data_IF_775176154763
#
_entry.id   IF_775176154763
#
_cell.length_a   1.000
_cell.length_b   1.000
_cell.length_c   1.000
_cell.angle_alpha   90.00
_cell.angle_beta   90.00
_cell.angle_gamma   90.00
#
_symmetry.space_group_name_H-M   'P 1'
#
loop_
_entity.id
_entity.type
_entity.pdbx_description
1 polymer ?
#
# COMPACT_ATOMS: atom_id res chain seq x y z
N UNK A 1 14.66 0.91 -11.82
CA UNK A 1 13.89 2.04 -12.34
C UNK A 1 14.20 2.79 -10.96
N UNK A 2 14.55 4.44 -11.79
CA UNK A 2 15.29 5.05 -10.77
C UNK A 2 13.95 5.46 -9.80
N UNK A 3 14.46 5.67 -8.12
CA UNK A 3 13.51 5.81 -7.05
C UNK A 3 12.40 6.93 -7.14
N UNK A 4 12.78 7.91 -7.39
CA UNK A 4 11.76 9.13 -7.97
C UNK A 4 10.17 8.41 -9.20
N UNK A 5 10.68 7.68 -9.78
CA UNK A 5 9.52 6.75 -10.90
C UNK A 5 9.19 6.64 -10.52
N UNK A 6 9.62 5.48 -9.29
CA UNK A 6 8.87 4.47 -8.40
C UNK A 6 7.83 4.91 -7.65
N UNK A 7 8.59 5.68 -6.70
CA UNK A 7 7.57 6.49 -5.58
C UNK A 7 6.21 6.97 -6.18
N UNK A 8 6.59 7.81 -7.67
CA UNK A 8 5.34 8.63 -8.70
C UNK A 8 4.62 7.65 -8.74
N UNK A 9 4.76 6.25 -9.04
CA UNK A 9 3.97 4.69 -9.55
C UNK A 9 3.04 4.69 -8.05
N UNK A 10 3.77 4.34 -6.99
CA UNK A 10 3.38 4.07 -5.49
C UNK A 10 1.80 5.51 -5.54
N UNK A 11 2.37 6.15 -5.25
CA UNK A 11 1.40 7.71 -5.11
C UNK A 11 0.32 7.41 -6.19
N UNK A 12 0.55 6.91 -7.80
CA UNK A 12 -0.49 7.63 -8.11
C UNK A 12 -1.24 6.04 -8.29
N UNK A 13 -0.79 5.06 -7.97
CA UNK A 13 -1.67 3.76 -7.54
C UNK A 13 -2.53 4.23 -5.95
N UNK A 14 -2.09 4.86 -5.18
CA UNK A 14 -2.60 4.58 -3.77
C UNK A 14 -3.46 5.88 -4.01
N UNK A 15 -3.22 7.08 -5.36
CA UNK A 15 -4.29 8.06 -5.33
C UNK A 15 -5.96 7.88 -5.82
N UNK A 16 -5.68 6.71 -6.78
CA UNK A 16 -7.20 6.06 -7.64
C UNK A 16 -7.66 5.17 -6.04
N UNK A 17 -6.99 4.81 -5.98
CA UNK A 17 -8.30 3.97 -4.48
C UNK A 17 -8.03 4.63 -3.52
N UNK A 18 -7.94 6.27 -3.23
CA UNK A 18 -8.22 6.91 -2.64
C UNK A 18 -9.95 7.94 -2.96
N UNK A 19 -9.81 8.20 -4.22
CA UNK A 19 -10.24 9.09 -4.94
C UNK A 19 -11.58 8.24 -4.96
N UNK A 20 -11.37 7.20 -5.13
CA UNK A 20 -12.42 6.35 -6.35
C UNK A 20 -13.13 5.43 -5.10
N UNK A 21 -12.88 5.18 -3.90
CA UNK A 21 -13.61 4.08 -2.89
C UNK A 21 -13.14 4.74 -1.45
N UNK A 22 -13.34 6.19 -1.66
CA UNK A 22 -13.11 7.12 0.08
C UNK A 22 -12.29 6.59 0.93
N UNK A 23 -10.95 5.75 0.84
CA UNK A 23 -10.35 5.71 1.76
C UNK A 23 -9.57 6.92 2.43
N UNK A 24 -9.66 7.65 3.61
CA UNK A 24 -9.61 8.39 4.58
C UNK A 24 -8.80 7.74 5.75
N UNK A 25 -7.56 8.89 6.30
CA UNK A 25 -7.27 8.92 7.08
C UNK A 25 -7.97 8.45 8.53
N UNK A 26 -7.69 7.51 9.79
CA UNK A 26 -6.11 6.89 9.86
C UNK A 26 -5.95 5.77 9.23
N UNK A 27 -5.30 5.39 8.14
CA UNK A 27 -5.03 4.54 7.19
C UNK A 27 -5.08 2.70 8.50
N UNK A 28 -6.39 2.18 7.88
CA UNK A 28 -5.50 1.11 8.24
C UNK A 28 -4.42 -0.23 7.49
N UNK A 29 -3.65 -0.76 7.85
CA UNK A 29 -2.88 -1.65 7.28
C UNK A 29 -2.45 -3.13 7.90
N UNK A 30 -3.35 -3.80 7.54
CA UNK A 30 -3.50 -4.74 7.81
C UNK A 30 -2.11 -5.73 7.56
N UNK A 31 -0.91 -6.15 8.11
CA UNK A 31 0.25 -6.65 7.65
C UNK A 31 0.48 -8.17 8.24
N UNK A 32 0.24 -8.93 7.39
CA UNK A 32 1.07 -10.54 7.84
C UNK A 32 2.49 -10.30 8.48
N UNK A 33 2.74 -11.47 8.54
CA UNK A 33 3.86 -11.37 9.45
C UNK A 33 5.23 -11.25 8.54
N UNK A 34 4.79 -12.55 7.41
CA UNK A 34 5.70 -12.66 6.24
C UNK A 34 6.61 -11.06 5.53
N UNK A 35 5.53 -10.31 5.35
CA UNK A 35 5.57 -8.93 4.78
C UNK A 35 6.27 -7.95 5.89
N UNK A 36 6.19 -8.45 6.73
CA UNK A 36 7.04 -7.59 8.00
C UNK A 36 8.47 -7.73 7.71
N UNK A 37 8.42 -9.44 8.00
CA UNK A 37 10.29 -9.91 8.03
C UNK A 37 10.78 -9.05 6.69
N UNK A 38 9.96 -9.53 5.26
CA UNK A 38 10.63 -9.10 3.77
C UNK A 38 11.06 -7.32 4.54
N UNK A 39 9.89 -6.89 5.24
CA UNK A 39 10.05 -5.04 5.22
C UNK A 39 11.74 -4.71 5.98
N UNK A 40 11.80 -5.48 7.08
CA UNK A 40 13.57 -5.43 7.81
C UNK A 40 14.22 -5.76 7.13
N UNK A 41 14.12 -7.34 6.38
CA UNK A 41 15.14 -7.85 5.77
C UNK A 41 15.37 -6.89 4.43
N UNK A 42 14.85 -6.25 3.73
CA UNK A 42 14.58 -5.06 2.77
C UNK A 42 15.21 -3.30 3.54
N UNK A 43 15.59 -3.55 4.92
CA UNK A 43 15.38 -2.06 5.56
C UNK A 43 14.64 -1.14 5.42
N UNK A 44 13.32 -1.45 5.38
CA UNK A 44 11.91 -0.34 4.45
C UNK A 44 11.61 -0.03 6.10
N UNK A 45 11.71 1.27 6.40
CA UNK A 45 10.73 1.71 7.03
C UNK A 45 9.17 1.78 7.23
N UNK A 46 8.29 1.28 7.46
CA UNK A 46 6.99 0.65 6.79
C UNK A 46 6.50 2.15 7.22
N UNK A 47 6.52 2.64 8.44
CA UNK A 47 5.61 3.97 8.90
C UNK A 47 6.25 4.76 7.69
N UNK A 48 7.39 5.46 7.96
CA UNK A 48 7.69 6.30 7.17
C UNK A 48 7.30 6.53 5.89
N UNK A 49 7.06 4.99 5.25
CA UNK A 49 7.27 4.38 3.62
C UNK A 49 5.73 4.92 3.36
N UNK A 50 5.23 4.42 4.17
CA UNK A 50 3.41 4.81 3.95
C UNK A 50 2.86 5.87 4.41
N UNK A 51 3.53 6.25 5.00
CA UNK A 51 3.10 8.15 5.68
C UNK A 51 3.45 9.03 4.10
N UNK A 52 4.44 9.12 3.58
CA UNK A 52 4.75 9.10 2.60
C UNK A 52 4.08 9.09 1.53
N UNK A 53 3.84 7.90 0.86
CA UNK A 53 2.71 7.72 0.17
C UNK A 53 1.15 7.88 0.36
N UNK A 54 0.66 7.55 1.62
CA UNK A 54 -0.63 8.20 2.00
C UNK A 54 -0.82 9.46 2.59
N UNK A 55 0.02 10.23 3.47
CA UNK A 55 -0.17 11.65 3.60
C UNK A 55 -1.49 11.98 4.10
N UNK A 56 -1.00 10.89 5.22
CA UNK A 56 -1.84 10.60 6.42
C UNK A 56 -1.33 9.97 7.66
N UNK A 57 -2.22 9.83 8.65
CA UNK A 57 -1.96 8.92 9.70
C UNK A 57 -2.20 7.33 9.70
N UNK A 58 -1.21 6.58 9.90
CA UNK A 58 -1.40 5.27 9.15
C UNK A 58 -1.10 4.12 10.98
N UNK A 59 -2.00 3.40 10.41
CA UNK A 59 -1.67 2.52 11.84
C UNK A 59 -1.56 1.03 11.20
N UNK A 60 -0.44 0.59 11.67
CA UNK A 60 0.37 -0.63 11.12
C UNK A 60 -0.93 -1.49 12.24
N UNK A 61 -1.35 -2.99 11.41
CA UNK A 61 -1.83 -4.04 12.32
C UNK A 61 -1.38 -5.30 11.87
N UNK A 62 -1.65 -6.16 12.88
CA UNK A 62 -1.27 -7.96 12.16
C UNK A 62 -1.86 -8.56 13.05
N UNK A 63 -2.87 -9.27 12.45
CA UNK A 63 -3.98 -10.41 12.84
C UNK A 63 -3.23 -11.31 14.10
N UNK A 64 -4.42 -11.72 15.08
CA UNK A 64 -3.90 -12.52 16.19
C UNK A 64 -3.87 -13.93 15.67
N UNK A 65 -4.16 -14.26 14.84
CA UNK A 65 -3.31 -15.33 13.74
C UNK A 65 -2.41 -15.89 13.29
N UNK A 66 -1.74 -14.34 12.73
CA UNK A 66 -0.60 -13.95 12.11
C UNK A 66 0.53 -13.92 13.64
N UNK A 67 0.20 -13.28 14.16
CA UNK A 67 1.15 -12.98 15.58
C UNK A 67 0.99 -14.48 16.06
N UNK A 68 0.20 -14.83 16.55
CA UNK A 68 0.31 -16.78 16.92
C UNK A 68 1.33 -17.80 15.98
N UNK A 69 0.84 -17.98 14.89
CA UNK A 69 1.76 -18.42 13.75
C UNK A 69 3.05 -17.82 13.98
N UNK A 70 3.58 -16.90 13.59
CA UNK A 70 5.32 -16.19 13.86
C UNK A 70 5.67 -16.55 15.40
N UNK A 71 4.90 -16.11 16.19
CA UNK A 71 5.34 -16.68 17.77
C UNK A 71 6.02 -18.44 17.76
N UNK A 72 4.94 -19.04 17.25
CA UNK A 72 5.25 -20.53 17.61
C UNK A 72 6.17 -21.31 16.89
N UNK A 73 6.57 -20.72 15.95
CA UNK A 73 7.86 -21.40 15.12
C UNK A 73 8.97 -21.26 15.60
N UNK A 74 9.12 -20.67 16.57
CA UNK A 74 10.43 -20.24 17.51
C UNK A 74 11.63 -20.16 16.59
N UNK A 75 11.51 -20.02 15.58
CA UNK A 75 12.65 -19.58 14.58
C UNK A 75 13.31 -18.13 15.06
N UNK A 76 14.66 -18.22 14.97
CA UNK A 76 15.69 -17.20 15.51
C UNK A 76 15.68 -16.00 14.65
N UNK A 77 15.21 -16.63 13.35
CA UNK A 77 15.18 -15.62 11.90
C UNK A 77 13.53 -14.49 11.99
N UNK A 78 12.85 -14.77 12.72
CA UNK A 78 11.58 -14.47 12.63
C UNK A 78 11.43 -13.49 14.63
N UNK A 79 12.42 -13.35 15.33
CA UNK A 79 12.58 -12.98 16.70
C UNK A 79 11.97 -11.49 15.95
N UNK A 80 13.08 -10.62 15.20
CA UNK A 80 12.70 -9.16 15.20
C UNK A 80 11.31 -8.96 14.25
N UNK A 81 10.64 -10.19 13.53
CA UNK A 81 9.48 -9.89 13.17
C UNK A 81 8.50 -9.52 14.67
N UNK A 82 8.18 -10.98 15.30
CA UNK A 82 7.56 -10.95 16.50
C UNK A 82 7.71 -9.54 17.04
N UNK A 83 9.07 -9.42 17.45
CA UNK A 83 9.06 -8.09 17.99
C UNK A 83 8.98 -6.95 17.45
N UNK A 84 8.63 -6.63 16.36
CA UNK A 84 7.72 -5.51 15.73
C UNK A 84 6.61 -5.39 15.32
N UNK A 85 5.78 -6.89 15.41
CA UNK A 85 4.57 -6.66 15.72
C UNK A 85 3.93 -6.24 17.12
N UNK A 86 4.51 -6.68 18.25
CA UNK A 86 4.44 -6.70 19.33
C UNK A 86 4.27 -4.98 19.77
N UNK A 87 5.55 -4.40 19.20
CA UNK A 87 6.14 -3.17 19.84
C UNK A 87 5.23 -1.92 18.35
N UNK A 88 5.23 -1.78 16.88
CA UNK A 88 5.04 -1.00 16.10
C UNK A 88 3.58 -1.85 15.51
N UNK A 89 3.05 -2.78 15.36
CA UNK A 89 1.40 -3.06 15.03
C UNK A 89 0.46 -3.10 16.04
N UNK A 90 -0.71 -2.73 15.99
CA UNK A 90 -2.29 -2.50 16.55
C UNK A 90 -1.90 -4.18 16.61
N UNK A 91 -2.73 -5.10 17.45
CA UNK A 91 -3.19 -6.43 17.46
C UNK A 91 -4.94 -6.17 16.74
N UNK A 92 -5.00 -6.93 15.63
CA UNK A 92 -6.17 -7.06 15.41
C UNK A 92 -6.99 -8.26 15.90
N UNK A 93 -7.85 -7.81 16.71
CA UNK A 93 -8.31 -9.38 17.06
C UNK A 93 -9.38 -10.10 16.43
N UNK A 94 -9.43 -11.66 16.37
CA UNK A 94 -10.19 -12.32 15.54
C UNK A 94 -11.26 -12.70 16.81
N UNK A 95 -12.54 -11.91 16.14
CA UNK A 95 -14.06 -12.30 16.91
C UNK A 95 -14.82 -12.93 16.38
N UNK A 96 -14.60 -13.25 14.87
CA UNK A 96 -15.25 -14.18 13.68
C UNK A 96 -14.98 -15.67 13.69
N UNK A 97 -13.84 -16.20 14.53
CA UNK A 97 -13.51 -17.41 14.42
C UNK A 97 -12.27 -17.83 15.11
N UNK A 98 -11.92 -19.04 15.24
CA UNK A 98 -10.76 -19.48 16.03
C UNK A 98 -9.30 -19.39 15.62
N UNK A 99 -8.65 -19.68 16.15
CA UNK A 99 -6.93 -19.38 15.59
C UNK A 99 -7.13 -20.18 14.33
N UNK A 100 -7.02 -19.66 13.51
CA UNK A 100 -6.39 -20.64 11.87
C UNK A 100 -5.72 -20.04 11.40
N UNK A 101 -5.22 -20.84 9.88
CA UNK A 101 -4.20 -20.14 8.94
C UNK A 101 -3.72 -18.93 8.99
N UNK A 102 -3.40 -18.05 8.59
CA UNK A 102 -2.99 -16.41 8.65
C UNK A 102 -4.00 -15.73 7.26
N UNK A 103 -3.69 -17.15 6.15
CA UNK A 103 -4.26 -15.95 4.58
C UNK A 103 -6.04 -16.74 4.97
N UNK A 104 -6.26 -17.42 6.15
CA UNK A 104 -7.48 -17.87 5.40
C UNK A 104 -8.14 -16.81 6.95
N UNK A 105 -7.40 -15.97 7.91
CA UNK A 105 -8.08 -15.39 8.82
C UNK A 105 -8.31 -14.02 8.20
N UNK A 106 -7.25 -13.36 6.70
CA UNK A 106 -7.19 -12.24 6.40
C UNK A 106 -8.43 -12.56 5.68
N UNK A 107 -8.75 -13.34 4.69
CA UNK A 107 -10.13 -13.77 3.41
C UNK A 107 -10.98 -12.95 4.69
N UNK A 108 -11.51 -13.70 6.25
CA UNK A 108 -12.48 -14.16 6.75
C UNK A 108 -12.63 -12.47 7.36
N UNK A 109 -11.36 -11.90 7.67
CA UNK A 109 -11.79 -10.28 7.94
C UNK A 109 -11.71 -9.36 7.18
N UNK A 110 -11.88 -9.55 6.02
CA UNK A 110 -11.92 -9.08 4.80
C UNK A 110 -13.56 -9.44 4.38
N UNK A 111 -14.17 -10.55 4.24
CA UNK A 111 -15.65 -10.98 4.41
C UNK A 111 -16.51 -10.42 5.71
N UNK A 112 -15.73 -10.05 6.72
CA UNK A 112 -16.81 -9.54 7.94
C UNK A 112 -16.34 -7.92 7.85
N UNK A 113 -16.39 -7.32 6.53
CA UNK A 113 -16.47 -5.66 6.51
C UNK A 113 -14.96 -4.98 6.91
N UNK A 114 -13.73 -5.53 7.06
CA UNK A 114 -12.78 -4.74 7.15
C UNK A 114 -12.34 -4.00 6.10
N UNK A 115 -12.46 -2.50 6.26
CA UNK A 115 -12.05 -1.75 5.07
C UNK A 115 -10.58 -1.29 5.83
N UNK A 116 -9.55 -1.18 4.72
CA UNK A 116 -8.27 -0.78 4.98
C UNK A 116 -7.68 -0.81 3.86
N UNK A 117 -5.79 -1.45 3.50
CA UNK A 117 -5.06 -2.05 2.90
C UNK A 117 -4.39 -3.02 3.63
N UNK A 118 -4.02 -4.19 2.61
CA UNK A 118 -3.55 -5.70 3.15
C UNK A 118 -2.05 -5.35 2.82
N UNK A 119 -1.21 -6.07 3.57
CA UNK A 119 0.04 -5.98 2.89
C UNK A 119 0.59 -7.65 3.46
N UNK A 120 0.89 -8.50 2.21
CA UNK A 120 1.21 -9.79 2.02
C UNK A 120 2.06 -10.05 0.91
N UNK A 121 3.34 -11.20 1.50
CA UNK A 121 4.30 -12.09 0.42
C UNK A 121 3.38 -13.25 -0.30
N UNK A 122 1.97 -13.59 0.19
CA UNK A 122 1.27 -14.40 -0.57
C UNK A 122 0.92 -14.06 -1.95
N UNK A 123 1.47 -14.56 -2.77
CA UNK A 123 0.91 -14.14 -4.14
C UNK A 123 -0.57 -14.85 -4.53
N UNK A 124 -0.40 -16.30 -4.26
CA UNK A 124 -2.14 -16.66 -4.03
C UNK A 124 -2.82 -16.11 -3.70
N UNK A 125 -2.69 -15.13 -2.15
CA UNK A 125 -3.32 -14.33 -1.23
C UNK A 125 -3.85 -13.21 -2.06
N UNK A 126 -2.89 -12.62 -2.44
CA UNK A 126 -2.93 -11.21 -3.21
C UNK A 126 -3.89 -11.06 -4.55
N UNK A 127 -3.79 -12.04 -5.66
CA UNK A 127 -4.36 -12.60 -6.79
C UNK A 127 -5.93 -12.80 -6.15
N UNK A 128 -6.46 -13.64 -4.95
CA UNK A 128 -7.73 -13.71 -4.30
C UNK A 128 -8.25 -12.57 -3.94
N UNK A 129 -7.66 -11.69 -3.19
CA UNK A 129 -7.92 -10.28 -2.54
C UNK A 129 -8.47 -9.32 -3.76
N UNK A 130 -7.53 -9.56 -5.00
CA UNK A 130 -7.84 -8.45 -5.62
C UNK A 130 -9.09 -9.11 -6.62
N UNK A 131 -9.20 -10.49 -7.19
CA UNK A 131 -10.56 -10.17 -7.27
C UNK A 131 -11.91 -10.48 -6.33
N UNK A 132 -11.52 -10.37 -5.13
CA UNK A 132 -12.98 -10.81 -4.39
C UNK A 132 -13.32 -9.38 -4.12
N UNK A 133 -12.39 -8.99 -3.76
CA UNK A 133 -12.27 -7.29 -3.16
C UNK A 133 -11.54 -6.45 -3.77
N UNK A 134 -11.60 -5.82 -4.94
CA UNK A 134 -11.26 -5.48 -6.25
C UNK A 134 -10.27 -3.95 -5.44
N UNK A 135 -11.82 -3.05 -4.48
CA UNK A 135 -11.56 -2.02 -4.05
C UNK A 135 -10.31 -1.99 -2.93
N UNK A 136 -9.43 -3.00 -2.47
CA UNK A 136 -8.47 -3.06 -1.49
C UNK A 136 -7.34 -3.01 -1.99
N UNK A 137 -6.64 -1.62 -1.61
CA UNK A 137 -5.15 -1.60 -1.90
C UNK A 137 -4.35 -2.89 -1.10
N UNK A 138 -3.40 -3.30 -2.14
CA UNK A 138 -2.65 -4.37 -1.58
C UNK A 138 -1.24 -3.92 -1.98
N UNK A 139 -0.52 -4.50 -0.70
CA UNK A 139 0.98 -3.61 -0.86
C UNK A 139 1.94 -5.08 -0.90
N UNK A 140 2.84 -5.31 -1.29
CA UNK A 140 3.88 -6.55 -0.95
C UNK A 140 5.67 -5.86 -1.14
N UNK A 141 6.48 -6.72 -1.15
CA UNK A 141 8.13 -6.34 -1.09
C UNK A 141 8.35 -6.93 -2.36
N UNK A 142 9.12 -6.74 -3.10
CA UNK A 142 10.01 -6.85 -4.48
C UNK A 142 10.99 -5.94 -5.06
N UNK A 143 12.41 -6.28 -4.37
CA UNK A 143 13.06 -5.05 -5.05
C UNK A 143 12.68 -3.60 -4.39
N UNK A 144 11.90 -3.74 -3.06
CA UNK A 144 11.26 -2.83 -2.76
C UNK A 144 10.03 -3.04 -2.63
N UNK A 145 9.14 -2.49 -1.91
CA UNK A 145 7.70 -1.61 -1.50
C UNK A 145 6.89 -1.52 -2.83
N UNK A 146 6.10 -2.36 -3.06
CA UNK A 146 4.98 -2.59 -4.30
C UNK A 146 3.78 -2.13 -4.30
N UNK A 147 2.63 -1.81 -5.02
CA UNK A 147 1.30 -1.86 -4.77
C UNK A 147 1.22 -2.84 -6.09
N UNK A 148 -0.16 -3.54 -5.90
CA UNK A 148 -0.70 -4.27 -6.64
C UNK A 148 -1.71 -3.28 -7.40
N UNK A 149 -1.26 -3.07 -8.46
CA UNK A 149 -2.03 -2.14 -9.64
C UNK A 149 -3.85 -2.27 -9.84
N UNK A 150 -4.44 -1.01 -9.83
CA UNK A 150 -6.08 -1.68 -9.83
C UNK A 150 -5.93 -2.60 -10.94
N UNK A 151 -6.91 -3.27 -11.24
CA UNK A 151 -7.90 -4.15 -12.45
C UNK A 151 -8.06 -3.27 -13.37
N UNK A 152 -7.94 -3.12 -14.94
CA UNK A 152 -8.49 -2.99 -16.06
C UNK A 152 -10.10 -2.43 -15.62
N UNK A 153 -10.41 -4.02 -15.50
CA UNK A 153 -12.19 -3.94 -15.10
C UNK A 153 -12.33 -2.76 -14.07
N UNK A 154 -11.80 -2.71 -12.94
CA UNK A 154 -11.90 -1.99 -11.98
C UNK A 154 -11.68 -0.46 -12.45
N UNK A 155 -10.67 0.02 -13.04
CA UNK A 155 -10.84 1.33 -13.84
C UNK A 155 -11.90 1.69 -14.48
N UNK A 156 -12.01 0.85 -15.42
CA UNK A 156 -12.94 1.29 -16.57
C UNK A 156 -14.57 1.39 -15.75
N UNK A 157 -14.69 0.58 -15.03
CA UNK A 157 -16.27 0.36 -14.13
C UNK A 157 -15.75 1.90 -13.03
N UNK A 158 -14.93 2.29 -12.81
CA UNK A 158 -14.81 3.74 -11.58
C UNK A 158 -15.37 4.93 -13.12
N UNK A 159 -14.24 4.70 -14.42
CA UNK A 159 -14.92 5.98 -15.31
C UNK A 159 -16.38 5.89 -16.11
N UNK A 160 -16.82 4.82 -16.05
CA UNK A 160 -18.34 4.58 -16.45
C UNK A 160 -19.13 5.14 -15.41
N UNK A 161 -18.65 4.63 -14.11
CA UNK A 161 -19.28 5.46 -12.66
C UNK A 161 -19.51 7.08 -12.67
N UNK A 162 -18.18 7.69 -12.92
CA UNK A 162 -17.69 8.96 -12.54
C UNK A 162 -18.26 9.89 -14.17
N UNK A 163 -18.33 9.16 -15.47
CA UNK A 163 -19.00 9.72 -16.59
C UNK A 163 -20.49 10.07 -16.51
N UNK A 164 -21.21 8.44 -15.77
CA UNK A 164 -22.74 8.90 -15.36
C UNK A 164 -23.29 9.85 -14.49
N UNK A 165 -22.37 10.32 -13.55
CA UNK A 165 -22.55 10.93 -12.48
C UNK A 165 -22.45 12.21 -13.03
N UNK A 166 -21.67 12.89 -13.93
CA UNK A 166 -21.26 14.13 -14.87
C UNK A 166 -21.99 14.49 -15.96
N UNK A 167 -22.27 13.34 -16.60
CA UNK A 167 -23.61 13.33 -17.50
C UNK A 167 -24.93 13.73 -16.71
N UNK A 168 -25.31 13.87 -15.53
CA UNK A 168 -26.69 14.27 -15.14
C UNK A 168 -26.00 15.47 -14.47
N UNK A 169 -25.01 15.86 -14.42
CA UNK A 169 -24.65 17.30 -13.94
C UNK A 169 -23.61 18.08 -14.64
N UNK A 170 -24.84 19.40 -15.38
CA UNK A 170 -24.20 20.08 -16.21
C UNK A 170 -23.15 21.16 -15.79
N UNK A 171 -22.44 20.61 -14.60
CA UNK A 171 -21.14 21.81 -14.67
C UNK A 171 -19.94 20.45 -14.61
N UNK A 172 -19.65 20.93 -15.70
CA UNK A 172 -17.93 20.31 -15.58
C UNK A 172 -16.79 20.21 -14.35
N UNK A 173 -16.52 19.44 -13.29
CA UNK A 173 -15.17 19.73 -12.91
C UNK A 173 -13.60 19.37 -13.52
N UNK A 174 -13.34 20.59 -13.66
CA UNK A 174 -11.88 21.11 -14.21
C UNK A 174 -10.80 20.46 -13.29
N UNK A 175 -11.00 18.99 -12.83
CA UNK A 175 -9.56 17.82 -12.57
C UNK A 175 -10.08 16.87 -13.27
N UNK A 176 -9.82 16.81 -14.28
CA UNK A 176 -9.01 15.88 -15.03
C UNK A 176 -7.18 15.55 -15.09
N UNK A 177 -7.07 14.44 -14.36
CA UNK A 177 -5.89 13.81 -14.46
C UNK A 177 -5.21 13.81 -15.58
N UNK A 178 -4.69 14.52 -16.50
CA UNK A 178 -3.78 14.44 -17.62
C UNK A 178 -2.22 14.33 -17.15
N UNK A 179 -1.88 13.12 -18.68
CA UNK A 179 -0.84 12.19 -17.79
C UNK A 179 0.49 13.51 -17.79
N UNK A 180 0.50 14.38 -16.62
CA UNK A 180 1.83 14.84 -16.96
C UNK A 180 3.08 14.04 -16.65
N UNK A 181 3.78 13.85 -17.79
CA UNK A 181 5.02 12.98 -18.33
C UNK A 181 6.23 14.12 -19.09
N UNK A 182 5.49 15.35 -19.15
CA UNK A 182 6.27 16.22 -20.14
C UNK A 182 6.54 17.64 -19.38
N UNK A 183 6.73 17.91 -17.80
CA UNK A 183 7.20 19.53 -17.59
C UNK A 183 7.83 18.96 -16.20
N UNK A 184 9.07 18.42 -16.23
CA UNK A 184 10.21 18.92 -14.91
C UNK A 184 11.67 18.51 -15.47
N UNK A 185 11.67 18.71 -16.94
CA UNK A 185 13.04 18.56 -17.43
C UNK A 185 14.09 19.95 -17.55
N UNK A 186 12.95 21.21 -16.78
CA UNK A 186 13.71 22.73 -17.32
C UNK A 186 13.98 23.29 -15.85
N UNK A 187 14.11 22.76 -14.65
CA UNK A 187 14.38 23.49 -13.34
C UNK A 187 15.49 22.61 -12.69
N UNK A 188 16.82 22.15 -13.12
CA UNK A 188 17.52 22.15 -12.26
C UNK A 188 19.02 22.46 -13.32
N UNK A 189 19.33 23.46 -13.79
CA UNK A 189 20.39 24.44 -13.52
C UNK A 189 20.29 25.56 -13.00
N UNK A 190 20.89 25.48 -11.84
CA UNK A 190 21.66 26.98 -11.26
C UNK A 190 23.60 25.87 -11.24
N UNK A 191 24.17 27.03 -10.86
CA UNK A 191 25.30 27.16 -11.40
C UNK A 191 26.32 26.93 -9.96
N UNK A 192 27.58 26.63 -10.65
CA UNK A 192 28.94 26.48 -9.43
C UNK A 192 29.96 26.40 -10.86
N UNK A 193 31.28 26.46 -10.61
CA UNK A 193 31.82 26.86 -10.15
C UNK A 193 33.32 27.51 -10.79
N UNK A 194 34.23 28.61 -10.42
CA UNK A 194 35.35 29.16 -11.00
C UNK A 194 36.19 28.21 -10.87
N UNK A 195 36.94 27.66 -11.60
CA UNK A 195 38.59 27.70 -11.49
C UNK A 195 39.26 28.21 -12.33
N UNK A 196 40.08 28.57 -11.12
CA UNK A 196 41.37 29.72 -11.79
C UNK A 196 42.32 28.39 -12.32
N UNK A 197 43.65 28.43 -13.27
CA UNK A 197 45.03 28.02 -13.16
C UNK A 197 45.30 28.77 -14.84
N UNK A 198 46.00 29.59 -14.79
CA UNK A 198 47.14 29.44 -15.00
C UNK A 198 47.97 29.07 -16.53
N UNK A 199 48.03 29.80 -17.42
CA UNK A 199 49.48 29.95 -17.67
C UNK A 199 49.55 31.40 -18.64
#
# INVERSE_FOLDING_TARGET
MNRVTHMKKLKSAMRFFKTSFGLHPPYLVLCDPNFIFASLDSKINLKDRFTEIFKGQVFLKVTECGLLEVSSLKDKNMQSTVQFCKKQCQLFKCSSHKPMNPRDCILDNLKHGFNGIVCTQDGPLRKTIQRLYPKMPIFYIDDGLQIMPPSKKLKDSVIAELEAKYATNTEKPEDYVEEDEKKEETEEKEPETKEEKKE
#
